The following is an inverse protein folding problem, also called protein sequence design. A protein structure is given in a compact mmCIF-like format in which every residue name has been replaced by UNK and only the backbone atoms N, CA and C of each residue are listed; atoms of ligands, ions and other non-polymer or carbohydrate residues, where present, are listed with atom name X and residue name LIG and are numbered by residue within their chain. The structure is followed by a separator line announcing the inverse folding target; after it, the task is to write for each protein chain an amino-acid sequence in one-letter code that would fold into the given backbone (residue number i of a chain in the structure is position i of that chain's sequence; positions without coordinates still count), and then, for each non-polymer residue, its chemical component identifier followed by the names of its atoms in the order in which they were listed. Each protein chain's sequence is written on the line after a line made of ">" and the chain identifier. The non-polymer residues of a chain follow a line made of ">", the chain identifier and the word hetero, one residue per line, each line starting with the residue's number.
data_IF_870908164045
#
_entry.id   IF_870908164045
#
_cell.length_a   1.000
_cell.length_b   1.000
_cell.length_c   1.000
_cell.angle_alpha   90.00
_cell.angle_beta   90.00
_cell.angle_gamma   90.00
#
_symmetry.space_group_name_H-M   'P 1'
#
loop_
_entity.id
_entity.type
_entity.pdbx_description
1 polymer ?
#
# COMPACT_ATOMS: atom_id res chain seq x y z
N UNK A 1 -5.23 -7.88 19.19
CA UNK A 1 -4.59 -8.51 18.17
C UNK A 1 -5.56 -9.71 17.44
N UNK A 2 -6.16 -10.33 17.98
CA UNK A 2 -7.32 -11.67 17.83
C UNK A 2 -8.38 -10.90 17.69
N UNK A 3 -8.39 -9.92 17.10
CA UNK A 3 -9.54 -9.47 16.69
C UNK A 3 -9.73 -8.47 15.11
N UNK A 4 -8.10 -8.66 14.80
CA UNK A 4 -7.71 -8.02 13.32
C UNK A 4 -8.05 -9.52 12.66
N UNK A 5 -8.59 -9.18 11.40
CA UNK A 5 -9.52 -10.28 10.11
C UNK A 5 -8.62 -10.15 9.13
N UNK A 6 -8.19 -8.91 8.70
CA UNK A 6 -7.60 -8.54 7.63
C UNK A 6 -6.33 -7.93 7.75
N UNK A 7 -5.26 -8.40 6.91
CA UNK A 7 -4.46 -7.31 6.38
C UNK A 7 -3.71 -7.15 5.12
N UNK A 8 -4.08 -6.03 4.91
CA UNK A 8 -3.78 -5.33 3.21
C UNK A 8 -2.31 -4.98 3.18
N UNK A 9 -1.87 -5.74 2.03
CA UNK A 9 -0.46 -5.45 1.56
C UNK A 9 -0.12 -4.96 0.59
N UNK A 10 -0.26 -3.60 0.11
CA UNK A 10 -0.08 -2.43 -0.69
C UNK A 10 0.78 -3.49 -1.41
N UNK A 11 2.62 -3.32 -0.84
CA UNK A 11 3.45 -3.79 -1.45
C UNK A 11 4.63 -4.17 -0.32
N UNK A 12 5.46 -5.16 -0.63
CA UNK A 12 5.97 -6.72 0.07
C UNK A 12 7.41 -6.23 0.06
N UNK A 13 8.13 -4.75 0.15
CA UNK A 13 9.73 -4.58 0.09
C UNK A 13 9.84 -4.97 1.65
N UNK A 14 11.06 -5.22 1.90
CA UNK A 14 11.18 -5.63 3.53
C UNK A 14 10.98 -4.20 4.67
N UNK A 15 11.08 -2.89 4.55
CA UNK A 15 10.31 -2.27 5.57
C UNK A 15 9.09 -2.43 5.61
N UNK A 16 8.20 -2.13 4.24
CA UNK A 16 7.10 -2.90 4.90
C UNK A 16 6.80 -3.97 5.05
N UNK A 17 6.97 -5.06 4.57
CA UNK A 17 6.57 -6.56 5.12
C UNK A 17 7.38 -7.13 6.30
N UNK A 18 8.63 -6.76 6.26
CA UNK A 18 9.97 -7.18 7.64
C UNK A 18 8.83 -7.71 8.78
N UNK A 19 7.79 -7.15 8.87
CA UNK A 19 6.97 -7.79 10.51
C UNK A 19 5.74 -8.71 9.75
N UNK A 20 5.50 -9.17 8.87
CA UNK A 20 4.33 -9.73 8.26
C UNK A 20 4.74 -11.35 8.96
N UNK A 21 5.68 -11.75 9.13
CA UNK A 21 5.45 -13.56 9.53
C UNK A 21 5.19 -13.62 10.87
N UNK A 22 5.87 -12.11 11.93
CA UNK A 22 5.70 -12.49 13.05
C UNK A 22 4.49 -12.23 13.50
N UNK A 23 3.77 -11.49 12.41
CA UNK A 23 1.96 -10.98 12.88
C UNK A 23 1.57 -12.30 12.04
N UNK A 24 1.48 -12.91 11.47
CA UNK A 24 1.25 -14.18 11.19
C UNK A 24 1.11 -15.41 11.76
N UNK A 25 2.15 -15.45 12.73
CA UNK A 25 2.74 -16.51 13.91
C UNK A 25 1.73 -15.88 14.26
N UNK A 26 1.51 -15.07 14.92
CA UNK A 26 0.70 -14.59 16.47
C UNK A 26 -0.95 -14.08 15.91
N UNK A 27 -1.36 -14.66 14.73
CA UNK A 27 -2.78 -14.27 14.40
C UNK A 27 -2.78 -15.17 13.48
N UNK A 28 -2.94 -16.38 13.40
CA UNK A 28 -3.28 -17.62 12.53
C UNK A 28 -4.44 -17.44 11.44
N UNK A 29 -5.17 -16.82 12.28
CA UNK A 29 -6.74 -16.71 11.45
C UNK A 29 -6.45 -15.75 10.47
N UNK A 30 -5.52 -14.37 10.68
CA UNK A 30 -5.08 -13.53 9.77
C UNK A 30 -5.56 -13.86 8.02
N UNK A 31 -6.23 -12.65 7.40
CA UNK A 31 -6.55 -13.30 5.92
C UNK A 31 -5.32 -12.36 5.11
N UNK A 32 -4.33 -12.24 4.65
CA UNK A 32 -3.43 -11.77 3.74
C UNK A 32 -4.57 -11.05 2.70
N UNK A 33 -4.39 -9.53 2.34
CA UNK A 33 -5.33 -9.17 1.29
C UNK A 33 -4.00 -8.84 0.25
N UNK A 34 -3.76 -8.75 -1.04
CA UNK A 34 -2.74 -8.11 -1.87
C UNK A 34 -3.04 -8.62 -3.39
N UNK A 35 -1.87 -8.22 -3.73
CA UNK A 35 -2.43 -8.14 -5.38
C UNK A 35 -1.54 -10.21 -5.88
N UNK A 36 -2.07 -10.80 -6.84
CA UNK A 36 -1.43 -11.86 -6.96
C UNK A 36 0.03 -11.86 -6.84
N UNK A 37 1.06 -10.73 -7.41
CA UNK A 37 2.43 -10.82 -7.67
C UNK A 37 2.84 -10.99 -5.68
N UNK A 38 1.97 -9.85 -5.41
CA UNK A 38 2.32 -9.74 -3.66
C UNK A 38 2.54 -10.61 -2.45
N UNK A 39 1.66 -11.56 -3.40
CA UNK A 39 0.65 -12.88 -2.99
C UNK A 39 2.11 -14.21 -2.81
N UNK A 40 2.47 -14.21 -4.15
CA UNK A 40 3.91 -14.88 -4.74
C UNK A 40 4.77 -14.44 -3.62
N UNK A 41 5.03 -13.44 -3.54
CA UNK A 41 6.72 -12.63 -2.97
C UNK A 41 6.54 -13.20 -0.79
N UNK A 42 4.89 -12.91 -0.78
CA UNK A 42 4.89 -13.03 0.75
C UNK A 42 4.94 -14.13 1.29
N UNK A 43 5.04 -15.62 0.37
CA UNK A 43 5.15 -16.63 0.17
C UNK A 43 6.45 -17.03 0.68
N UNK A 44 7.56 -16.65 -0.24
CA UNK A 44 8.35 -16.91 -0.31
C UNK A 44 9.51 -15.92 1.24
N UNK A 45 8.83 -14.68 1.08
CA UNK A 45 9.56 -13.59 2.50
C UNK A 45 9.43 -14.64 3.51
N UNK A 46 7.78 -14.63 3.61
CA UNK A 46 7.33 -15.50 5.10
C UNK A 46 7.82 -16.82 5.54
N UNK A 47 8.04 -17.61 4.43
CA UNK A 47 8.26 -18.88 5.00
C UNK A 47 6.84 -19.78 5.22
N UNK A 48 6.18 -19.31 5.38
CA UNK A 48 4.54 -19.96 6.15
C UNK A 48 3.51 -19.78 4.93
N UNK A 49 2.62 -20.56 5.70
CA UNK A 49 1.14 -20.67 5.03
C UNK A 49 0.37 -19.98 5.88
N UNK A 50 -0.49 -19.00 4.68
CA UNK A 50 -1.41 -18.23 5.58
C UNK A 50 -2.90 -17.93 4.16
N UNK A 51 -3.93 -17.39 5.14
CA UNK A 51 -4.93 -17.12 4.27
C UNK A 51 -5.08 -15.79 3.87
N UNK A 52 -5.36 -16.10 2.46
CA UNK A 52 -4.99 -14.88 1.27
C UNK A 52 -6.07 -14.72 0.28
N UNK A 53 -6.68 -13.59 -0.12
CA UNK A 53 -7.18 -12.70 -0.96
C UNK A 53 -6.75 -11.99 -1.94
N UNK A 54 -5.90 -12.97 -3.32
CA UNK A 54 -5.50 -12.15 -4.11
C UNK A 54 -6.69 -11.09 -4.86
N UNK A 55 -6.03 -9.48 -4.60
CA UNK A 55 -7.17 -8.28 -5.10
C UNK A 55 -6.56 -8.19 -6.42
N UNK A 56 -7.55 -8.10 -7.18
CA UNK A 56 -7.78 -7.70 -8.79
C UNK A 56 -7.99 -6.16 -8.67
N UNK A 57 -7.74 -5.55 -9.90
CA UNK A 57 -8.15 -4.09 -10.24
C UNK A 57 -9.61 -3.70 -9.82
N UNK A 58 -9.77 -3.19 -8.87
CA UNK A 58 -11.39 -2.54 -8.70
C UNK A 58 -12.09 -3.50 -7.70
N UNK A 59 -11.68 -4.86 -7.34
CA UNK A 59 -12.26 -5.42 -6.65
C UNK A 59 -12.62 -4.55 -5.13
N UNK A 60 -13.77 -5.40 -4.35
CA UNK A 60 -13.97 -4.41 -3.58
C UNK A 60 -13.95 -5.41 -1.89
N UNK A 61 -14.01 -4.93 -0.60
CA UNK A 61 -13.91 -5.61 0.48
C UNK A 61 -14.87 -4.73 1.17
N UNK A 62 -15.94 -5.11 1.64
CA UNK A 62 -16.86 -4.24 2.55
C UNK A 62 -16.46 -5.07 3.81
N UNK A 63 -16.48 -3.87 4.92
CA UNK A 63 -15.59 -4.35 5.98
C UNK A 63 -16.74 -3.97 7.27
N UNK A 64 -18.24 -4.15 6.58
CA UNK A 64 -19.32 -3.51 8.08
C UNK A 64 -19.58 -2.52 8.01
N UNK A 65 -19.89 -1.32 6.47
CA UNK A 65 -19.90 -0.25 6.96
C UNK A 65 -18.58 1.10 6.04
N UNK A 66 -18.11 0.29 5.98
CA UNK A 66 -16.39 0.84 5.24
C UNK A 66 -16.51 -0.40 3.90
N UNK A 67 -15.76 0.66 2.78
CA UNK A 67 -15.75 -0.30 1.63
C UNK A 67 -13.68 0.21 0.95
N UNK A 68 -13.12 -0.91 1.01
CA UNK A 68 -12.13 -0.80 0.66
C UNK A 68 -12.19 -1.43 -1.17
N UNK A 69 -11.40 -0.60 -1.74
CA UNK A 69 -11.19 -0.75 -3.29
C UNK A 69 -10.10 -0.51 -3.61
N UNK A 70 -9.42 -1.96 -4.22
CA UNK A 70 -7.99 -2.29 -4.88
C UNK A 70 -7.68 -1.44 -5.75
N UNK A 71 -6.70 -1.28 -6.34
CA UNK A 71 -6.23 -0.49 -7.56
C UNK A 71 -4.56 -1.05 -8.17
N UNK A 72 -5.13 -1.59 -9.25
CA UNK A 72 -3.03 -2.21 -9.95
C UNK A 72 -2.27 -1.12 -9.83
N UNK A 73 -1.36 -1.10 -8.93
CA UNK A 73 -0.30 0.04 -9.51
C UNK A 73 1.20 -0.80 -9.93
N UNK A 74 1.22 -1.51 -10.61
CA UNK A 74 2.68 -2.11 -10.82
C UNK A 74 3.26 -1.67 -11.24
N UNK A 75 4.80 -1.98 -10.64
CA UNK A 75 5.69 -1.04 -11.13
C UNK A 75 5.98 0.22 -10.93
N UNK A 76 5.30 0.76 -9.68
CA UNK A 76 5.65 1.91 -9.21
C UNK A 76 5.18 1.60 -7.84
N UNK A 77 6.78 1.39 -7.30
CA UNK A 77 8.20 0.92 -8.32
C UNK A 77 8.12 -0.53 -8.73
N UNK A 78 7.87 -1.86 -7.49
CA UNK A 78 7.49 -3.35 -7.63
C UNK A 78 6.82 -3.43 -8.41
N UNK A 79 6.43 -4.76 -9.20
CA UNK A 79 5.70 -5.64 -10.03
C UNK A 79 4.25 -5.76 -9.14
N UNK A 80 4.53 -5.58 -7.80
CA UNK A 80 3.23 -6.20 -6.63
C UNK A 80 2.68 -5.12 -6.20
N UNK A 81 3.02 -4.04 -6.53
CA UNK A 81 2.17 -2.59 -5.82
C UNK A 81 0.51 -2.27 -6.48
N UNK A 82 0.37 -2.01 -5.07
CA UNK A 82 -1.29 -1.49 -5.71
C UNK A 82 -1.80 -0.34 -4.54
N UNK A 83 -2.57 0.30 -4.88
CA UNK A 83 -3.36 1.00 -4.27
C UNK A 83 -4.65 0.24 -3.58
N UNK A 84 -4.65 1.10 -2.28
CA UNK A 84 -6.02 0.78 -1.72
C UNK A 84 -6.90 2.19 -1.48
N UNK A 85 -7.70 2.04 -1.95
CA UNK A 85 -9.09 3.36 -1.48
C UNK A 85 -10.22 3.17 -0.54
N UNK A 86 -10.41 3.67 0.59
CA UNK A 86 -11.03 3.53 1.46
C UNK A 86 -12.75 4.49 1.19
N UNK A 87 -13.81 3.87 0.56
CA UNK A 87 -14.68 4.84 -0.24
C UNK A 87 -15.17 5.58 0.91
N UNK A 88 -15.68 5.73 1.89
CA UNK A 88 -16.92 6.48 2.83
C UNK A 88 -15.99 7.77 3.27
N UNK A 89 -14.73 6.95 3.88
CA UNK A 89 -13.98 8.45 4.38
C UNK A 89 -12.68 8.92 2.97
N UNK A 90 -12.94 8.80 1.78
CA UNK A 90 -12.08 9.15 0.56
C UNK A 90 -10.45 9.21 1.02
N UNK A 91 -9.83 8.45 1.46
CA UNK A 91 -8.75 8.04 1.89
C UNK A 91 -7.98 7.35 0.93
N UNK A 92 -7.04 7.60 -0.34
CA UNK A 92 -6.29 6.60 -1.03
C UNK A 92 -4.80 6.34 0.01
N UNK A 93 -5.20 5.31 -0.14
CA UNK A 93 -3.75 4.07 0.71
C UNK A 93 -2.67 4.21 -0.73
N UNK A 94 -1.55 4.85 -0.88
CA UNK A 94 -0.58 4.90 -2.01
C UNK A 94 0.27 3.89 -2.04
N UNK A 95 1.05 3.38 -1.01
CA UNK A 95 2.44 3.49 -0.35
C UNK A 95 3.48 4.32 -0.76
N UNK A 96 4.49 3.65 -1.23
CA UNK A 96 5.48 4.90 -1.40
C UNK A 96 5.22 5.76 -2.75
N UNK A 97 4.06 5.79 -3.48
CA UNK A 97 4.27 6.50 -4.54
C UNK A 97 4.33 7.83 -4.68
N UNK A 98 3.50 8.23 -2.87
CA UNK A 98 3.41 10.07 -2.77
C UNK A 98 3.78 10.44 -1.55
N UNK A 99 5.44 9.03 -1.16
CA UNK A 99 5.70 9.20 0.02
C UNK A 99 7.06 9.86 -0.08
N UNK A 100 8.02 10.39 0.85
CA UNK A 100 9.04 10.55 1.18
C UNK A 100 10.12 9.77 2.42
N UNK A 101 11.44 10.31 2.27
CA UNK A 101 11.86 9.49 3.59
C UNK A 101 12.07 11.40 4.52
N UNK A 102 11.64 11.27 5.16
CA UNK A 102 11.03 12.22 6.06
C UNK A 102 10.93 12.08 7.54
N UNK A 103 11.15 12.23 8.69
CA UNK A 103 11.15 11.87 10.23
C UNK A 103 10.69 13.18 10.31
N UNK A 104 9.36 13.23 10.93
CA UNK A 104 8.67 14.06 12.34
C UNK A 104 7.98 13.72 12.97
N UNK A 105 7.61 14.32 14.42
CA UNK A 105 6.64 13.86 14.95
C UNK A 105 5.44 13.93 14.66
N UNK A 106 4.96 14.68 14.11
CA UNK A 106 3.60 14.88 13.40
C UNK A 106 3.26 13.81 11.87
N UNK A 107 1.99 13.93 12.14
CA UNK A 107 1.76 12.82 11.12
C UNK A 107 1.20 13.94 9.56
N UNK A 108 0.32 14.44 9.90
CA UNK A 108 -0.16 15.34 8.73
C UNK A 108 0.88 16.29 8.58
N UNK A 109 1.01 16.66 6.91
CA UNK A 109 1.71 17.35 6.49
C UNK A 109 1.52 18.84 6.71
N UNK A 110 0.25 19.19 6.55
CA UNK A 110 -0.08 20.97 7.23
C UNK A 110 0.81 21.01 8.90
N UNK A 111 0.77 20.09 9.60
CA UNK A 111 0.99 20.05 10.77
C UNK A 111 2.34 20.40 10.69
N UNK A 112 3.22 19.93 9.86
CA UNK A 112 5.04 20.35 9.74
C UNK A 112 5.39 21.76 9.37
N UNK A 113 6.05 22.13 10.36
CA UNK A 113 6.70 23.47 10.32
C UNK A 113 7.82 23.21 9.72
N UNK A 114 8.72 22.27 9.24
CA UNK A 114 9.65 22.01 8.37
C UNK A 114 9.34 21.74 6.65
N UNK A 115 10.12 22.33 6.57
CA UNK A 115 10.32 21.92 4.42
C UNK A 115 10.95 20.52 3.91
N UNK A 116 9.78 19.90 3.58
CA UNK A 116 10.57 18.39 3.46
C UNK A 116 10.30 18.19 1.58
N UNK A 117 10.03 19.47 1.04
CA UNK A 117 9.84 18.98 -0.54
C UNK A 117 11.27 18.54 -0.84
N UNK A 118 12.06 18.64 -0.57
CA UNK A 118 13.36 18.54 -0.97
C UNK A 118 13.85 16.51 -0.81
N UNK A 119 13.03 16.56 0.12
CA UNK A 119 12.90 14.74 0.51
C UNK A 119 12.06 14.35 -0.16
N UNK A 120 10.82 15.05 -0.85
CA UNK A 120 10.29 14.41 -2.16
C UNK A 120 10.62 14.61 -2.91
N UNK A 121 11.25 15.48 -3.54
CA UNK A 121 11.66 15.64 -4.89
C UNK A 121 13.15 14.54 -4.91
N UNK A 122 14.09 14.25 -3.56
CA UNK A 122 14.74 13.36 -4.22
C UNK A 122 14.59 12.04 -4.03
N UNK A 123 13.18 11.62 -3.12
CA UNK A 123 12.86 10.39 -3.70
C UNK A 123 12.05 10.26 -4.53
N UNK A 124 11.11 11.21 -5.61
CA UNK A 124 10.58 11.47 -6.79
C UNK A 124 12.16 10.62 -8.04
N UNK A 125 13.08 11.75 -7.88
CA UNK A 125 14.36 11.84 -8.70
C UNK A 125 15.15 10.58 -8.91
N UNK A 126 15.20 9.60 -7.40
CA UNK A 126 15.87 8.68 -7.28
C UNK A 126 15.54 7.23 -7.77
N UNK A 127 14.20 7.25 -6.96
CA UNK A 127 13.75 6.13 -6.97
C UNK A 127 12.43 6.28 -7.78
N UNK A 128 11.34 6.65 -8.15
CA UNK A 128 10.15 6.96 -8.68
C UNK A 128 10.32 6.88 -10.17
N UNK A 129 11.14 7.97 -10.28
CA UNK A 129 11.93 8.62 -12.07
C UNK A 129 12.08 7.94 -13.41
N UNK A 130 12.29 6.51 -12.89
CA UNK A 130 12.52 5.40 -13.39
C UNK A 130 11.14 5.30 -14.15
N UNK A 131 9.78 4.72 -13.71
CA UNK A 131 8.48 4.62 -13.49
C UNK A 131 8.14 5.32 -13.98
N UNK A 132 8.17 6.67 -14.54
CA UNK A 132 7.22 7.64 -14.89
C UNK A 132 6.17 6.89 -15.63
N UNK A 133 6.26 6.29 -16.77
CA UNK A 133 4.96 5.75 -17.86
C UNK A 133 3.68 5.02 -16.52
N UNK A 134 4.19 4.82 -15.78
CA UNK A 134 3.75 3.94 -14.41
C UNK A 134 2.72 4.62 -13.55
N UNK A 135 3.40 5.77 -13.58
CA UNK A 135 3.06 7.24 -12.04
C UNK A 135 1.90 7.90 -13.61
N UNK A 136 2.06 7.69 -14.60
CA UNK A 136 0.70 8.66 -15.56
C UNK A 136 -0.49 7.93 -15.48
N UNK A 137 0.27 6.69 -15.66
CA UNK A 137 -1.63 5.46 -15.73
C UNK A 137 -2.10 5.15 -14.28
N UNK A 138 -1.53 4.85 -13.18
CA UNK A 138 -1.64 5.01 -12.03
C UNK A 138 -2.63 6.64 -11.68
N UNK A 139 -1.87 8.00 -11.80
CA UNK A 139 -2.58 8.75 -11.87
C UNK A 139 -3.85 8.66 -12.98
N UNK A 140 -4.01 8.28 -13.81
CA UNK A 140 -5.14 8.17 -14.71
C UNK A 140 -6.38 7.23 -14.11
N UNK A 141 -6.02 6.47 -13.35
CA UNK A 141 -7.26 5.28 -12.40
C UNK A 141 -7.57 6.09 -11.28
N UNK A 142 -6.77 7.43 -10.73
CA UNK A 142 -7.12 7.76 -9.30
C UNK A 142 -7.67 8.80 -9.24
N UNK A 143 -7.41 9.59 -11.03
CA UNK A 143 -8.22 11.04 -11.36
C UNK A 143 -9.52 11.39 -10.73
N UNK A 144 -10.58 10.58 -10.78
CA UNK A 144 -11.58 10.43 -10.72
C UNK A 144 -12.27 9.99 -9.39
N UNK A 145 -11.49 9.52 -8.22
CA UNK A 145 -11.24 9.34 -7.25
C UNK A 145 -11.60 10.66 -6.27
N UNK A 146 -13.01 10.46 -5.58
CA UNK A 146 -13.16 11.90 -4.95
C UNK A 146 -12.06 11.46 -3.18
N UNK A 147 -10.91 11.76 -3.42
CA UNK A 147 -9.78 12.01 -2.66
C UNK A 147 -10.32 13.28 -1.58
N UNK A 148 -9.98 13.40 -0.90
CA UNK A 148 -9.25 14.56 0.74
C UNK A 148 -8.71 14.44 1.26
#
# INVERSE_FOLDING_TARGET
>A
LNQIDYLIMNHTEPDHAGSVEQLLKKIPGLTVVASTTAIRFLKEITNTKFKYIEAEHGQEIDLGGKTLQFIAAPFLHWPDSMYTFLKEDKILFTCDSFGCHFSDPRVFNDLIDRDFSDAYRYYFDMIISPFKPFVLEALDKIKDLPIE
#
